data_IF_135731303527
#
_entry.id   IF_135731303527
#
_cell.length_a   1.000
_cell.length_b   1.000
_cell.length_c   1.000
_cell.angle_alpha   90.00
_cell.angle_beta   90.00
_cell.angle_gamma   90.00
#
_symmetry.space_group_name_H-M   'P 1'
#
loop_
_entity.id
_entity.type
_entity.pdbx_description
1 polymer ?
#
# COMPACT_ATOMS: atom_id res chain seq x y z
N UNK A 1 20.32 -13.80 18.82
CA UNK A 1 19.28 -14.71 18.84
C UNK A 1 17.66 -14.81 18.79
N UNK A 2 17.25 -15.42 17.29
CA UNK A 2 15.72 -14.92 16.98
C UNK A 2 14.56 -15.04 17.71
N UNK A 3 14.89 -15.37 19.02
CA UNK A 3 13.75 -15.23 20.38
C UNK A 3 13.22 -14.21 21.09
N UNK A 4 14.65 -13.46 21.23
CA UNK A 4 14.75 -12.40 22.41
C UNK A 4 14.03 -11.03 21.78
N UNK A 5 12.97 -10.86 22.45
CA UNK A 5 12.18 -9.46 22.31
C UNK A 5 13.42 -7.98 22.53
N UNK A 6 12.75 -7.21 21.75
CA UNK A 6 13.74 -5.68 21.67
C UNK A 6 13.21 -5.05 23.30
N UNK A 7 14.27 -5.21 24.20
CA UNK A 7 14.19 -5.23 25.32
C UNK A 7 15.42 -5.07 25.73
N UNK A 8 16.01 -4.26 26.77
CA UNK A 8 17.08 -4.51 27.27
C UNK A 8 17.26 -6.21 28.48
N UNK A 9 18.45 -6.53 28.58
CA UNK A 9 18.29 -7.06 29.70
C UNK A 9 19.36 -7.66 30.23
N UNK A 10 19.38 -7.56 31.51
CA UNK A 10 20.07 -7.53 32.73
C UNK A 10 20.42 -8.40 33.40
N UNK A 11 22.14 -8.75 33.20
CA UNK A 11 22.85 -9.95 33.74
C UNK A 11 23.63 -9.63 35.22
N UNK A 12 22.68 -10.02 36.09
CA UNK A 12 23.48 -9.95 37.43
C UNK A 12 24.45 -10.84 37.67
N UNK A 13 25.68 -10.14 38.13
CA UNK A 13 27.08 -10.84 38.82
C UNK A 13 26.53 -10.38 39.94
N UNK A 14 27.22 -11.61 41.12
CA UNK A 14 27.45 -12.02 41.97
C UNK A 14 28.62 -12.63 42.60
N UNK A 15 29.36 -11.84 43.72
CA UNK A 15 31.10 -12.32 44.03
C UNK A 15 30.50 -12.51 45.56
N UNK A 16 31.02 -13.54 46.21
CA UNK A 16 31.40 -13.80 46.82
C UNK A 16 32.99 -14.31 47.02
N UNK A 17 33.38 -13.22 48.13
CA UNK A 17 34.89 -13.53 48.40
C UNK A 17 35.54 -13.42 49.67
N UNK A 18 36.46 -13.92 50.67
CA UNK A 18 37.01 -13.82 51.79
C UNK A 18 38.33 -12.42 51.80
N UNK A 19 38.44 -11.91 52.76
CA UNK A 19 39.60 -10.60 52.90
C UNK A 19 40.82 -11.26 53.76
N UNK A 20 41.98 -11.02 53.56
CA UNK A 20 42.90 -11.58 54.46
C UNK A 20 42.87 -11.93 55.67
N UNK A 21 41.72 -11.30 56.14
CA UNK A 21 40.95 -11.83 57.67
C UNK A 21 40.07 -12.68 57.66
N UNK A 22 40.02 -13.91 57.11
CA UNK A 22 38.64 -14.85 56.70
C UNK A 22 36.88 -13.90 56.77
N UNK A 23 37.17 -12.63 56.37
CA UNK A 23 35.89 -12.73 56.50
C UNK A 23 35.18 -12.26 55.04
N UNK A 24 33.72 -12.80 55.29
CA UNK A 24 32.99 -13.30 54.05
C UNK A 24 32.78 -11.92 53.72
N UNK A 25 32.89 -11.85 51.95
CA UNK A 25 32.81 -10.39 51.59
C UNK A 25 31.42 -10.78 50.81
N UNK A 26 30.11 -10.44 49.94
CA UNK A 26 29.47 -10.71 48.89
C UNK A 26 29.58 -9.24 48.31
N UNK A 27 29.56 -9.00 46.65
CA UNK A 27 29.97 -7.95 45.88
C UNK A 27 28.36 -8.37 45.39
N UNK A 28 27.50 -7.76 44.63
CA UNK A 28 27.12 -7.33 43.11
C UNK A 28 26.71 -6.58 42.45
N UNK A 29 27.02 -6.59 40.95
CA UNK A 29 26.64 -5.57 39.88
C UNK A 29 25.66 -6.22 38.47
N UNK A 30 25.28 -5.10 38.12
CA UNK A 30 24.47 -5.11 36.99
C UNK A 30 24.19 -4.81 35.72
N UNK A 31 24.57 -5.58 34.81
CA UNK A 31 25.26 -5.42 33.90
C UNK A 31 23.94 -5.05 32.83
N UNK A 32 23.07 -4.00 31.97
CA UNK A 32 22.14 -4.26 31.00
C UNK A 32 22.62 -4.20 29.66
N UNK A 33 22.22 -5.29 28.87
CA UNK A 33 22.40 -5.33 27.61
C UNK A 33 21.42 -4.89 26.88
N UNK A 34 21.09 -4.14 26.00
CA UNK A 34 20.21 -3.75 24.85
C UNK A 34 20.32 -4.47 23.87
N UNK A 35 18.87 -4.96 23.44
CA UNK A 35 18.42 -6.34 22.22
C UNK A 35 18.07 -5.20 21.28
N UNK A 36 18.76 -5.00 20.30
CA UNK A 36 17.78 -4.70 18.78
C UNK A 36 17.41 -5.47 17.83
N UNK A 37 16.40 -5.50 17.64
CA UNK A 37 15.55 -6.65 15.98
C UNK A 37 15.74 -5.62 15.06
N UNK A 38 15.46 -6.18 13.97
CA UNK A 38 15.15 -5.36 12.88
C UNK A 38 14.06 -5.50 12.27
N UNK A 39 13.40 -4.28 11.67
CA UNK A 39 12.03 -5.07 10.89
C UNK A 39 12.26 -5.63 10.17
N UNK A 40 10.98 -7.12 9.91
CA UNK A 40 10.88 -7.93 8.86
C UNK A 40 9.61 -7.73 8.30
N UNK A 41 9.16 -7.84 7.42
CA UNK A 41 8.07 -7.89 6.49
C UNK A 41 8.04 -8.19 5.31
N UNK A 42 6.91 -8.26 4.60
CA UNK A 42 6.69 -8.25 3.07
C UNK A 42 5.21 -8.81 2.27
N UNK A 43 5.41 -8.15 1.37
CA UNK A 43 3.96 -7.40 0.34
C UNK A 43 3.49 -8.38 0.07
N UNK A 44 2.35 -8.89 -0.02
CA UNK A 44 1.45 -9.71 -0.77
C UNK A 44 2.06 -9.05 -2.56
N UNK A 45 1.44 -9.86 -3.92
CA UNK A 45 1.26 -9.19 -4.80
C UNK A 45 0.14 -7.92 -4.70
N UNK A 46 0.69 -7.14 -5.74
CA UNK A 46 -0.61 -5.67 -5.87
C UNK A 46 -2.05 -6.52 -6.88
N UNK A 47 -2.73 -5.91 -6.45
CA UNK A 47 -3.61 -6.55 -7.20
C UNK A 47 -4.51 -4.97 -7.47
N UNK A 48 -4.47 -4.67 -8.72
CA UNK A 48 -4.34 -3.46 -10.03
C UNK A 48 -6.51 -3.89 -10.46
N UNK A 49 -6.88 -2.81 -10.07
CA UNK A 49 -8.28 -2.84 -10.89
C UNK A 49 -8.97 -1.33 -11.29
N UNK A 50 -8.92 -0.92 -12.49
CA UNK A 50 -8.29 -1.62 -13.69
C UNK A 50 -7.04 -1.16 -14.19
N UNK A 51 -6.18 -2.13 -14.41
CA UNK A 51 -4.85 -2.32 -15.42
C UNK A 51 -4.76 -0.87 -16.45
N UNK A 52 -5.63 -0.15 -16.88
CA UNK A 52 -5.43 0.66 -17.90
C UNK A 52 -6.49 2.03 -17.39
N UNK A 53 -6.22 3.10 -17.01
CA UNK A 53 -7.48 3.81 -16.96
C UNK A 53 -7.20 5.05 -17.89
N UNK A 54 -8.62 5.94 -18.22
CA UNK A 54 -8.14 7.12 -18.44
C UNK A 54 -7.40 8.73 -17.28
N UNK A 55 -6.86 9.36 -18.22
CA UNK A 55 -6.79 10.82 -17.35
C UNK A 55 -8.17 10.98 -16.96
N UNK A 56 -7.73 11.43 -15.89
CA UNK A 56 -9.15 11.84 -14.96
C UNK A 56 -9.99 10.79 -14.25
N UNK A 57 -9.53 9.16 -15.00
CA UNK A 57 -9.92 8.36 -14.36
C UNK A 57 -9.10 7.58 -12.62
N UNK A 58 -9.39 6.57 -12.76
CA UNK A 58 -8.88 6.19 -11.06
C UNK A 58 -8.58 4.75 -11.47
N UNK A 59 -7.67 4.12 -10.42
CA UNK A 59 -7.49 2.45 -10.18
C UNK A 59 -7.60 1.94 -9.07
N UNK A 60 -7.98 1.11 -8.21
CA UNK A 60 -8.05 0.72 -7.38
C UNK A 60 -6.53 0.02 -7.27
N UNK A 61 -5.28 -0.34 -6.18
CA UNK A 61 -4.27 -0.59 -5.89
C UNK A 61 -4.33 -0.88 -4.89
N UNK A 62 -4.38 -2.65 -4.37
CA UNK A 62 -4.72 -3.29 -3.13
C UNK A 62 -3.21 -4.23 -2.83
N UNK A 63 -2.40 -4.09 -1.62
CA UNK A 63 -2.01 -4.68 -1.15
C UNK A 63 -1.23 -4.99 -0.03
N UNK A 64 -1.40 -6.64 0.39
CA UNK A 64 -0.90 -6.34 2.58
C UNK A 64 0.31 -6.26 2.36
N UNK A 65 0.74 -5.79 3.77
CA UNK A 65 1.48 -6.00 4.31
C UNK A 65 2.03 -6.81 5.67
N UNK A 66 2.80 -7.97 5.14
CA UNK A 66 3.11 -8.76 6.32
C UNK A 66 4.40 -8.66 7.07
N UNK A 67 3.60 -7.82 8.64
CA UNK A 67 4.72 -8.16 9.91
C UNK A 67 4.99 -9.27 9.95
N UNK A 68 6.28 -9.76 9.68
CA UNK A 68 6.51 -10.92 10.47
C UNK A 68 7.78 -11.28 11.05
N UNK A 69 8.38 -9.77 11.59
CA UNK A 69 9.23 -9.47 12.43
C UNK A 69 8.66 -9.75 13.85
N UNK A 70 9.33 -9.02 14.22
CA UNK A 70 9.15 -9.23 16.06
C UNK A 70 9.20 -7.64 17.01
N UNK A 71 8.85 -6.77 16.02
CA UNK A 71 9.26 -5.16 15.91
C UNK A 71 7.31 -4.81 15.42
N UNK A 72 7.02 -3.57 16.26
CA UNK A 72 5.99 -3.13 15.90
C UNK A 72 6.36 -2.27 14.79
N UNK A 73 5.85 -1.89 13.44
CA UNK A 73 5.97 -0.93 13.18
C UNK A 73 4.89 0.33 12.67
N UNK A 74 5.15 1.46 13.99
CA UNK A 74 4.67 2.39 13.81
C UNK A 74 4.42 3.32 12.74
N UNK A 75 2.98 4.16 12.68
CA UNK A 75 2.78 5.32 11.77
C UNK A 75 3.33 4.53 10.81
N UNK A 76 2.93 4.16 9.65
CA UNK A 76 3.44 3.09 8.44
C UNK A 76 2.81 3.72 7.12
N UNK A 77 3.22 4.40 6.68
CA UNK A 77 2.22 4.97 5.25
C UNK A 77 2.94 4.42 3.77
N UNK A 78 1.84 4.40 3.10
CA UNK A 78 2.61 4.12 1.62
C UNK A 78 2.15 5.26 1.05
N UNK A 79 3.44 5.62 -0.04
CA UNK A 79 3.28 6.63 -1.03
C UNK A 79 3.63 6.13 -2.48
N UNK A 80 2.57 6.37 -2.99
CA UNK A 80 2.69 6.13 -4.81
C UNK A 80 3.19 7.27 -5.70
N UNK A 81 4.10 7.03 -6.33
CA UNK A 81 4.68 7.90 -7.67
C UNK A 81 5.19 7.08 -8.59
N UNK A 82 4.59 8.17 -9.57
CA UNK A 82 5.05 7.80 -11.58
C UNK A 82 4.47 8.45 -11.84
N UNK A 83 5.18 8.29 -13.43
CA UNK A 83 4.89 8.85 -14.36
C UNK A 83 3.15 8.57 -14.83
N UNK A 84 2.33 9.76 -15.31
CA UNK A 84 1.00 8.84 -15.46
C UNK A 84 0.19 9.37 -14.45
N UNK A 85 -0.05 9.59 -12.92
CA UNK A 85 -0.39 9.02 -11.70
C UNK A 85 -0.58 10.35 -11.03
N UNK A 86 -1.26 11.02 -10.84
CA UNK A 86 -1.22 12.03 -9.45
C UNK A 86 -0.78 11.52 -7.74
N UNK A 87 1.02 11.98 -7.29
CA UNK A 87 1.18 11.88 -6.56
C UNK A 87 -0.25 11.13 -5.20
N UNK A 88 -0.30 10.02 -4.61
CA UNK A 88 -1.02 9.82 -3.88
C UNK A 88 -0.06 9.09 -2.17
N UNK A 89 -0.80 9.41 -1.07
CA UNK A 89 -0.12 8.87 0.33
C UNK A 89 -1.43 8.30 0.79
N UNK A 90 -1.41 7.50 1.33
CA UNK A 90 -2.39 6.86 2.37
C UNK A 90 -1.58 6.52 4.06
N UNK A 91 -2.38 6.24 5.37
CA UNK A 91 -2.12 6.29 6.41
C UNK A 91 -2.07 4.78 6.23
N UNK A 92 -1.43 3.76 6.88
CA UNK A 92 -1.82 2.01 6.92
C UNK A 92 -1.63 2.14 8.83
N UNK A 93 -0.74 3.29 9.48
CA UNK A 93 -1.08 2.67 10.89
C UNK A 93 0.00 2.26 11.70
N UNK A 94 -0.39 1.91 12.83
CA UNK A 94 0.35 0.68 13.76
C UNK A 94 0.35 -0.45 12.86
N UNK A 95 1.59 -1.10 12.70
CA UNK A 95 1.20 -2.99 12.22
C UNK A 95 2.02 -3.25 13.26
N UNK A 96 1.50 -4.52 14.10
CA UNK A 96 1.63 -5.30 15.23
C UNK A 96 2.85 -6.51 14.73
N UNK A 97 4.02 -6.44 15.40
CA UNK A 97 4.65 -7.96 15.28
C UNK A 97 3.13 -9.62 14.67
N UNK A 98 3.28 -9.93 13.94
CA UNK A 98 2.93 -11.28 13.63
C UNK A 98 1.69 -10.75 12.99
N UNK A 99 0.97 -9.09 12.43
CA UNK A 99 -0.20 -9.01 11.92
C UNK A 99 -0.08 -8.40 10.38
N UNK A 100 -1.11 -7.87 10.23
CA UNK A 100 -0.81 -7.70 8.63
C UNK A 100 -1.39 -6.23 8.81
N UNK A 101 -1.07 -5.39 7.73
CA UNK A 101 -1.38 -3.79 7.11
C UNK A 101 -2.10 -4.32 5.90
N UNK A 102 -3.37 -3.22 5.78
CA UNK A 102 -3.96 -3.22 4.47
C UNK A 102 -3.71 -2.24 3.63
N UNK A 103 -3.24 -1.92 2.55
CA UNK A 103 -3.08 -1.06 1.60
C UNK A 103 -3.79 -0.81 0.77
N UNK A 104 -4.89 -0.22 0.26
CA UNK A 104 -5.58 0.74 -0.41
C UNK A 104 -5.67 1.75 -0.44
N UNK A 105 -5.34 2.38 -1.87
CA UNK A 105 -5.23 3.25 -2.55
C UNK A 105 -6.28 3.23 -4.14
N UNK A 106 -6.72 4.45 -4.20
CA UNK A 106 -7.12 4.58 -5.34
C UNK A 106 -6.33 6.34 -6.05
N UNK A 107 -5.90 5.45 -7.06
CA UNK A 107 -4.64 5.92 -8.10
C UNK A 107 -5.80 6.92 -9.51
N UNK A 108 -5.49 8.15 -9.38
CA UNK A 108 -5.59 8.82 -10.39
C UNK A 108 -4.89 9.20 -11.62
N UNK A 109 -5.30 9.01 -12.44
CA UNK A 109 -4.68 9.31 -13.68
C UNK A 109 -4.57 10.71 -13.70
N UNK A 110 -3.28 11.66 -14.23
CA UNK A 110 -3.50 12.85 -14.77
C UNK A 110 -2.59 13.07 -15.80
N UNK A 111 -1.91 11.95 -16.75
CA UNK A 111 -1.30 12.44 -17.86
C UNK A 111 -1.08 10.81 -18.32
N UNK A 112 -1.29 11.24 -20.37
CA UNK A 112 -0.97 10.34 -20.71
C UNK A 112 0.56 9.26 -20.24
N UNK A 113 0.55 7.91 -20.54
CA UNK A 113 1.82 7.29 -20.44
C UNK A 113 2.07 6.78 -22.02
N UNK A 114 3.03 6.26 -22.54
CA UNK A 114 3.24 5.66 -23.79
C UNK A 114 3.27 4.17 -23.46
N UNK A 115 2.31 3.39 -23.34
CA UNK A 115 1.97 1.87 -22.80
C UNK A 115 2.02 2.07 -21.01
N UNK A 116 2.76 1.08 -20.37
CA UNK A 116 2.58 0.76 -19.52
C UNK A 116 3.76 1.88 -18.54
N UNK A 117 3.20 2.21 -17.89
CA UNK A 117 4.43 3.32 -16.50
C UNK A 117 4.71 2.55 -15.32
N UNK A 118 5.90 2.59 -15.16
CA UNK A 118 6.53 2.13 -13.50
C UNK A 118 5.64 3.43 -12.81
N UNK A 119 5.12 2.68 -12.03
CA UNK A 119 4.44 3.62 -10.45
C UNK A 119 5.58 2.78 -9.03
N UNK A 120 6.13 3.71 -8.38
CA UNK A 120 6.99 3.15 -7.36
C UNK A 120 6.12 3.41 -6.18
N UNK A 121 6.04 2.90 -5.70
CA UNK A 121 5.14 2.28 -3.90
C UNK A 121 6.33 2.40 -2.72
N UNK A 122 6.43 3.84 -2.12
CA UNK A 122 7.20 3.75 -1.06
C UNK A 122 6.53 3.58 0.71
N UNK A 123 6.84 2.66 1.33
CA UNK A 123 6.77 2.17 2.73
C UNK A 123 7.33 3.15 3.42
N UNK A 124 6.74 3.88 4.49
CA UNK A 124 7.88 4.49 5.43
C UNK A 124 6.78 4.23 7.14
N UNK A 125 7.75 3.84 7.53
CA UNK A 125 7.11 3.41 9.45
C UNK A 125 8.47 4.00 9.84
N UNK A 126 8.26 4.19 11.30
CA UNK A 126 9.07 4.43 12.33
C UNK A 126 9.27 3.11 13.56
N UNK A 127 10.20 3.37 14.02
CA UNK A 127 10.60 2.37 15.08
C UNK A 127 9.65 2.68 16.26
N UNK A 128 10.38 1.88 17.42
CA UNK A 128 9.85 2.21 19.03
C UNK A 128 10.61 3.30 19.03
N UNK A 129 12.03 4.25 19.01
CA UNK A 129 13.00 5.28 18.89
C UNK A 129 12.29 6.11 18.14
N UNK A 130 10.91 6.37 17.31
CA UNK A 130 10.64 7.38 15.77
C UNK A 130 11.76 7.18 14.78
N UNK A 131 12.62 6.35 14.77
CA UNK A 131 13.37 6.01 13.66
C UNK A 131 12.78 5.60 12.28
N UNK A 132 12.85 6.82 11.50
CA UNK A 132 12.32 6.52 10.48
C UNK A 132 12.86 5.12 9.22
N UNK A 133 12.40 4.21 8.65
CA UNK A 133 12.79 3.63 7.76
C UNK A 133 12.06 3.78 6.36
N UNK A 134 12.44 3.62 4.88
CA UNK A 134 11.91 3.50 4.28
C UNK A 134 11.98 2.41 3.36
N UNK A 135 11.22 1.77 2.48
CA UNK A 135 11.09 0.48 1.37
C UNK A 135 10.66 0.75 0.06
N UNK A 136 10.93 0.41 -0.86
CA UNK A 136 9.99 1.13 -2.38
C UNK A 136 9.67 -0.58 -3.05
N UNK A 137 8.10 -0.33 -3.37
CA UNK A 137 7.96 -1.73 -4.31
C UNK A 137 7.27 -1.47 -5.51
N UNK A 138 7.51 -1.90 -6.82
CA UNK A 138 6.88 -1.14 -7.84
C UNK A 138 6.04 -1.90 -8.84
N UNK A 139 5.05 -1.19 -9.67
CA UNK A 139 4.37 -2.04 -10.10
C UNK A 139 3.78 -1.39 -11.42
N UNK A 140 3.07 -1.66 -12.42
CA UNK A 140 3.03 -0.84 -13.92
C UNK A 140 1.29 -0.55 -14.18
N UNK A 141 1.31 0.86 -14.42
CA UNK A 141 -0.06 1.09 -14.72
C UNK A 141 -0.50 1.68 -16.02
N UNK A 142 -0.66 1.59 -16.76
CA UNK A 142 -1.03 2.39 -18.13
C UNK A 142 -1.93 3.69 -17.83
N UNK A 143 -2.42 5.00 -17.98
CA UNK A 143 -2.64 6.21 -18.86
C UNK A 143 -3.07 6.27 -20.28
N UNK A 144 -4.03 6.43 -20.79
CA UNK A 144 -4.62 6.29 -21.53
C UNK A 144 -5.29 7.72 -22.01
N UNK A 145 -5.27 8.71 -23.28
CA UNK A 145 -6.69 9.49 -23.49
C UNK A 145 -7.63 9.57 -22.83
N UNK A 146 -8.02 10.43 -22.34
CA UNK A 146 -10.31 10.63 -22.43
C UNK A 146 -10.58 10.40 -23.54
N UNK A 147 -11.85 9.27 -23.70
CA UNK A 147 -12.38 8.92 -24.30
C UNK A 147 -13.52 9.96 -24.32
N UNK A 148 -13.53 11.07 -25.51
CA UNK A 148 -14.55 11.91 -25.76
C UNK A 148 -16.16 11.52 -26.31
N UNK A 149 -16.86 11.01 -25.37
CA UNK A 149 -17.83 10.41 -26.21
C UNK A 149 -19.05 11.27 -26.74
N UNK A 150 -18.34 12.74 -27.23
CA UNK A 150 -19.26 13.74 -27.76
C UNK A 150 -19.42 13.27 -29.82
N UNK A 151 -18.28 12.73 -30.27
CA UNK A 151 -18.45 11.89 -31.13
C UNK A 151 -19.32 10.65 -31.85
N UNK A 152 -19.67 10.34 -30.61
CA UNK A 152 -20.95 9.41 -30.73
C UNK A 152 -21.97 9.85 -31.64
N UNK A 153 -22.90 10.90 -31.03
CA UNK A 153 -23.62 11.23 -31.69
C UNK A 153 -23.84 11.88 -32.75
N UNK A 154 -22.87 12.28 -34.15
CA UNK A 154 -22.78 12.81 -34.98
C UNK A 154 -22.47 11.86 -35.97
N UNK A 155 -23.26 10.37 -36.25
CA UNK A 155 -23.68 9.88 -37.74
C UNK A 155 -24.91 9.60 -37.67
N UNK A 156 -25.89 10.62 -37.79
CA UNK A 156 -27.52 9.78 -37.78
C UNK A 156 -28.13 11.27 -39.20
N UNK A 157 -27.19 11.67 -39.81
CA UNK A 157 -28.04 12.66 -41.31
C UNK A 157 -27.39 11.31 -42.36
N UNK A 158 -28.39 10.41 -42.09
CA UNK A 158 -28.73 9.74 -43.61
C UNK A 158 -29.39 10.42 -44.45
N UNK A 159 -29.33 11.04 -45.49
CA UNK A 159 -30.33 11.34 -46.51
C UNK A 159 -31.16 10.45 -46.29
N UNK A 160 -32.10 11.30 -46.22
CA UNK A 160 -33.80 10.13 -46.14
C UNK A 160 -34.17 11.00 -47.87
N UNK A 161 -33.97 10.19 -48.72
CA UNK A 161 -34.39 10.52 -50.15
C UNK A 161 -36.20 10.44 -50.17
N UNK A 162 -36.96 11.49 -50.61
CA UNK A 162 -38.28 11.34 -49.99
C UNK A 162 -39.12 10.80 -51.87
N UNK A 163 -39.22 9.06 -51.60
CA UNK A 163 -39.42 8.26 -52.13
C UNK A 163 -41.19 8.37 -51.58
N UNK A 164 -42.59 8.79 -52.30
CA UNK A 164 -43.44 8.67 -52.03
C UNK A 164 -43.98 6.80 -52.01
N UNK A 165 -44.36 6.55 -50.63
CA UNK A 165 -45.07 5.39 -50.45
C UNK A 165 -46.16 5.18 -49.41
N UNK A 166 -47.49 5.14 -49.27
CA UNK A 166 -47.95 5.23 -48.22
C UNK A 166 -48.05 3.91 -47.21
N UNK A 167 -47.95 4.02 -45.88
CA UNK A 167 -48.02 3.00 -44.96
C UNK A 167 -49.36 2.53 -44.98
N UNK A 168 -49.67 1.02 -44.24
CA UNK A 168 -50.75 0.48 -43.77
C UNK A 168 -50.77 0.53 -42.61
N UNK A 169 -51.92 1.58 -42.48
CA UNK A 169 -52.45 1.43 -40.66
C UNK A 169 -52.97 0.11 -40.17
N UNK A 170 -52.08 -0.57 -39.51
CA UNK A 170 -52.60 -1.67 -38.58
C UNK A 170 -53.21 -1.33 -37.31
N UNK A 171 -54.49 -1.63 -36.94
CA UNK A 171 -54.89 -0.66 -35.83
C UNK A 171 -54.78 -1.49 -34.43
N UNK A 172 -54.35 -1.21 -33.46
CA UNK A 172 -54.13 -1.78 -32.21
C UNK A 172 -55.69 -1.87 -31.63
N UNK A 173 -55.76 -2.85 -31.35
CA UNK A 173 -57.31 -3.32 -30.51
C UNK A 173 -56.41 -3.92 -28.94
N UNK A 174 -57.23 -2.85 -28.82
CA UNK A 174 -57.14 -3.46 -27.13
C UNK A 174 -58.18 -3.65 -26.22
N UNK A 175 -58.01 -4.85 -25.70
CA UNK A 175 -58.97 -5.48 -24.88
C UNK A 175 -58.38 -5.53 -23.22
N UNK A 176 -60.14 -4.88 -22.67
CA UNK A 176 -60.20 -4.84 -21.65
C UNK A 176 -60.39 -5.78 -20.77
#
# INVERSE_FOLDING_TARGET
KADLLQKPYSINLSMKYEDSQATQIDSSSSISIPVKQDARFEFSEFEISPQTIEVGGEANVMCSLYNLGRIKLYNAKARFEGNGIKKQEIFIGNVEAGATGSIDAMLEGEKVTNGNSKITMTLSYEDESGNISETTKDFELEVTEAVDDSDMYMNTDGDVEAGSGGFPVVPVVVVI
#
